data_IF_517549986702
#
_entry.id   IF_517549986702
#
_cell.length_a   1.000
_cell.length_b   1.000
_cell.length_c   1.000
_cell.angle_alpha   90.00
_cell.angle_beta   90.00
_cell.angle_gamma   90.00
#
_symmetry.space_group_name_H-M   'P 1'
#
loop_
_entity.id
_entity.type
_entity.pdbx_description
1 polymer ?
#
# COMPACT_ATOMS: atom_id res chain seq x y z
N UNK A 1 23.64 8.44 23.11
CA UNK A 1 22.89 8.23 21.82
C UNK A 1 23.70 8.34 21.00
N UNK A 2 24.34 7.52 19.79
CA UNK A 2 25.49 8.30 18.69
C UNK A 2 23.92 8.64 17.57
N UNK A 3 23.90 9.81 17.35
CA UNK A 3 22.99 10.42 16.22
C UNK A 3 24.10 9.73 14.91
N UNK A 4 23.43 8.71 14.24
CA UNK A 4 24.38 8.41 12.83
C UNK A 4 23.10 9.14 11.76
N UNK A 5 23.89 10.65 11.52
CA UNK A 5 23.37 11.04 10.26
C UNK A 5 24.07 10.83 9.16
N UNK A 6 23.39 10.23 7.79
CA UNK A 6 23.83 10.27 6.41
C UNK A 6 23.93 11.93 6.31
N UNK A 7 25.54 11.55 5.65
CA UNK A 7 25.39 12.38 4.65
C UNK A 7 24.73 12.88 3.25
N UNK A 8 23.85 13.56 3.66
CA UNK A 8 23.45 14.18 2.40
C UNK A 8 24.18 15.00 1.47
N UNK A 9 23.85 14.90 0.38
CA UNK A 9 25.05 15.67 -0.84
C UNK A 9 24.22 16.84 -1.41
N UNK A 10 24.67 17.98 -1.82
CA UNK A 10 23.93 18.73 -2.00
C UNK A 10 23.15 18.40 -3.45
N UNK A 11 23.31 17.19 -4.24
CA UNK A 11 22.67 16.57 -5.52
C UNK A 11 21.82 16.15 -5.10
N UNK A 12 21.64 15.18 -3.47
CA UNK A 12 20.55 14.44 -2.99
C UNK A 12 19.16 15.23 -2.37
N UNK A 13 19.99 16.36 -2.11
CA UNK A 13 19.03 17.51 -1.10
C UNK A 13 18.08 18.06 -2.68
N UNK A 14 18.44 18.55 -3.73
CA UNK A 14 18.46 18.66 -4.98
C UNK A 14 17.35 17.86 -5.52
N UNK A 15 17.41 16.66 -5.69
CA UNK A 15 16.75 15.69 -6.21
C UNK A 15 15.34 15.80 -5.11
N UNK A 16 16.02 15.28 -4.08
CA UNK A 16 14.97 15.26 -3.14
C UNK A 16 13.69 16.35 -3.31
N UNK A 17 14.19 18.03 -3.51
CA UNK A 17 13.43 18.84 -3.46
C UNK A 17 12.72 18.80 -4.69
N UNK A 18 13.08 18.79 -5.75
CA UNK A 18 12.82 18.35 -6.88
C UNK A 18 11.49 17.13 -6.90
N UNK A 19 11.57 16.11 -6.77
CA UNK A 19 10.63 14.68 -6.25
C UNK A 19 9.38 15.63 -5.61
N UNK A 20 9.63 16.08 -4.27
CA UNK A 20 8.75 17.03 -3.66
C UNK A 20 7.98 18.10 -4.62
N UNK A 21 8.58 18.62 -5.09
CA UNK A 21 7.59 19.70 -5.97
C UNK A 21 6.37 18.78 -7.14
N UNK A 22 7.51 17.77 -7.56
CA UNK A 22 6.67 16.78 -9.15
C UNK A 22 5.78 16.27 -8.02
N UNK A 23 5.80 15.39 -7.17
CA UNK A 23 4.71 14.76 -6.42
C UNK A 23 3.43 15.80 -5.93
N UNK A 24 3.80 16.57 -5.58
CA UNK A 24 2.25 17.90 -5.40
C UNK A 24 2.29 17.91 -6.38
N UNK A 25 2.93 18.75 -7.55
CA UNK A 25 2.26 18.62 -8.91
C UNK A 25 1.13 17.65 -9.56
N UNK A 26 1.38 16.50 -9.41
CA UNK A 26 0.93 15.03 -9.62
C UNK A 26 0.11 15.03 -8.74
N UNK A 27 -0.69 15.24 -7.48
CA UNK A 27 -1.46 15.02 -6.71
C UNK A 27 -2.92 15.12 -7.09
N UNK A 28 -3.40 16.60 -7.38
CA UNK A 28 -4.75 16.83 -8.17
C UNK A 28 -5.18 16.05 -9.65
N UNK A 29 -4.08 15.00 -10.40
CA UNK A 29 -4.42 14.39 -11.24
C UNK A 29 -4.53 13.00 -10.78
N UNK A 30 -4.19 13.10 -9.74
CA UNK A 30 -3.82 11.33 -9.23
C UNK A 30 -5.47 11.13 -8.16
N UNK A 31 -6.21 12.51 -8.12
CA UNK A 31 -7.40 11.61 -7.17
C UNK A 31 -8.85 11.81 -8.26
N UNK A 32 -8.36 12.07 -9.54
CA UNK A 32 -9.60 12.35 -10.55
C UNK A 32 -10.06 10.79 -10.97
N UNK A 33 -9.32 9.85 -10.46
CA UNK A 33 -9.84 8.66 -10.51
C UNK A 33 -9.62 8.11 -12.41
N UNK A 34 -10.19 6.73 -12.60
CA UNK A 34 -9.97 6.66 -14.28
C UNK A 34 -8.33 6.03 -14.62
N UNK A 35 -8.25 6.16 -15.85
CA UNK A 35 -6.81 5.89 -16.47
C UNK A 35 -5.78 6.89 -16.23
N UNK A 36 -6.13 8.04 -16.10
CA UNK A 36 -5.39 9.19 -15.63
C UNK A 36 -4.72 9.31 -14.34
N UNK A 37 -5.93 9.25 -13.41
CA UNK A 37 -5.49 9.05 -12.18
C UNK A 37 -4.45 7.81 -11.45
N UNK A 38 -4.50 6.39 -12.48
CA UNK A 38 -3.94 5.55 -12.53
C UNK A 38 -2.46 5.54 -12.47
N UNK A 39 -2.23 6.36 -13.99
CA UNK A 39 -0.95 6.44 -14.39
C UNK A 39 -0.29 7.31 -13.48
N UNK A 40 -0.99 8.55 -13.18
CA UNK A 40 -0.29 9.36 -12.37
C UNK A 40 0.04 8.34 -10.57
N UNK A 41 -0.74 8.12 -10.36
CA UNK A 41 -0.90 7.24 -8.71
C UNK A 41 0.50 6.04 -9.20
N UNK A 42 0.86 5.10 -10.28
CA UNK A 42 1.89 4.44 -10.23
C UNK A 42 3.16 5.53 -10.12
N UNK A 43 2.87 6.90 -11.14
CA UNK A 43 4.21 7.59 -11.30
C UNK A 43 4.94 8.55 -9.49
N UNK A 44 3.52 8.74 -9.18
CA UNK A 44 3.72 9.51 -7.39
C UNK A 44 4.53 8.17 -6.90
N UNK A 45 3.89 6.68 -6.78
CA UNK A 45 4.59 5.76 -5.87
C UNK A 45 6.02 5.14 -6.23
N UNK A 46 6.49 5.50 -7.83
CA UNK A 46 7.48 5.14 -8.33
C UNK A 46 9.06 6.19 -7.66
N UNK A 47 8.37 7.63 -7.96
CA UNK A 47 9.28 8.70 -7.78
C UNK A 47 9.02 8.23 -5.99
N UNK A 48 7.82 8.38 -5.38
CA UNK A 48 8.22 8.03 -3.95
C UNK A 48 9.55 6.77 -3.45
N UNK A 49 9.35 5.48 -4.02
CA UNK A 49 10.17 4.91 -3.73
C UNK A 49 11.70 4.85 -4.43
N UNK A 50 11.95 6.20 -5.06
CA UNK A 50 13.17 6.50 -5.64
C UNK A 50 13.69 7.63 -4.71
N UNK A 51 13.39 8.14 -3.58
CA UNK A 51 13.38 9.06 -2.76
C UNK A 51 13.19 8.55 -1.25
N UNK A 52 13.66 9.08 -0.27
CA UNK A 52 13.52 8.88 1.03
C UNK A 52 13.83 9.71 1.82
N UNK A 53 12.25 10.36 1.95
CA UNK A 53 11.62 11.22 2.79
C UNK A 53 12.95 11.39 4.06
N UNK A 54 13.22 12.64 4.78
CA UNK A 54 13.83 13.16 5.96
C UNK A 54 13.00 12.43 6.93
N UNK A 55 13.33 12.08 7.89
CA UNK A 55 12.59 12.11 8.98
C UNK A 55 11.77 13.15 9.78
N UNK A 56 10.55 12.90 10.09
CA UNK A 56 10.05 14.55 9.80
C UNK A 56 9.44 14.99 8.88
N UNK A 57 9.56 14.84 7.71
CA UNK A 57 8.52 15.65 6.79
C UNK A 57 7.09 15.16 6.88
N UNK A 58 5.97 16.33 6.42
CA UNK A 58 4.76 16.13 5.66
C UNK A 58 4.69 15.03 5.22
N UNK A 59 5.32 14.52 4.85
CA UNK A 59 5.26 13.25 3.43
C UNK A 59 3.91 12.21 3.60
N UNK A 60 3.26 11.47 2.99
CA UNK A 60 2.48 10.50 3.65
C UNK A 60 3.28 9.08 3.66
N UNK A 61 2.58 8.80 4.81
CA UNK A 61 2.84 7.82 5.62
C UNK A 61 1.82 6.60 5.57
N UNK A 62 2.81 5.46 5.90
CA UNK A 62 1.66 3.70 5.64
C UNK A 62 2.21 3.76 7.38
N UNK A 63 1.10 4.02 8.09
CA UNK A 63 1.43 3.39 9.51
C UNK A 63 0.62 1.88 9.60
N UNK A 64 1.30 1.28 9.98
CA UNK A 64 1.09 -0.60 9.78
C UNK A 64 0.40 -0.77 11.33
N UNK A 65 -0.44 -1.64 11.71
CA UNK A 65 -1.00 -1.63 12.50
C UNK A 65 -0.23 -3.38 13.09
N UNK A 66 0.21 -3.46 14.07
CA UNK A 66 1.64 -4.43 14.66
C UNK A 66 1.12 -5.72 14.90
N UNK A 67 -0.61 -5.66 15.71
CA UNK A 67 -1.17 -6.72 15.58
C UNK A 67 -1.93 -7.29 14.44
N UNK A 68 -2.71 -5.96 13.72
CA UNK A 68 -3.01 -7.06 12.56
C UNK A 68 -2.12 -7.58 11.55
N UNK A 69 -0.87 -6.69 11.14
CA UNK A 69 0.02 -7.26 10.51
C UNK A 69 0.31 -8.51 10.73
N UNK A 70 0.87 -8.61 12.01
CA UNK A 70 0.82 -10.31 12.63
C UNK A 70 -0.20 -11.64 12.47
N UNK A 71 -1.64 -10.56 12.63
CA UNK A 71 -2.74 -11.64 12.03
C UNK A 71 -2.88 -12.09 10.44
N UNK A 72 -2.12 -11.00 10.04
CA UNK A 72 -1.97 -11.49 8.29
C UNK A 72 -0.85 -12.72 8.21
N UNK A 73 0.13 -12.16 8.47
CA UNK A 73 1.66 -13.10 8.55
C UNK A 73 0.87 -14.56 8.92
N UNK A 74 1.00 -14.51 10.04
CA UNK A 74 0.54 -15.55 10.76
C UNK A 74 -1.26 -16.56 9.93
N UNK A 75 -1.87 -16.23 9.27
CA UNK A 75 -2.82 -16.24 8.74
C UNK A 75 -2.14 -16.88 7.28
N UNK A 76 -1.17 -16.06 6.57
CA UNK A 76 -0.53 -16.45 5.42
C UNK A 76 0.19 -17.82 5.60
N UNK A 77 0.89 -17.56 6.84
CA UNK A 77 1.98 -18.91 7.01
C UNK A 77 1.46 -20.26 7.43
N UNK A 78 -0.30 -19.98 7.61
CA UNK A 78 -0.85 -21.50 8.32
C UNK A 78 -2.07 -22.17 7.15
N UNK A 79 -2.35 -20.94 6.36
CA UNK A 79 -3.01 -20.89 4.94
C UNK A 79 -3.04 -21.21 3.74
N UNK A 80 -1.79 -20.14 3.64
CA UNK A 80 -1.26 -19.75 2.04
C UNK A 80 -0.62 -21.25 1.31
N UNK A 81 -0.72 -21.91 0.32
CA UNK A 81 -0.65 -22.96 -0.72
C UNK A 81 1.09 -22.60 -0.74
N UNK A 82 1.62 -20.74 -0.65
CA UNK A 82 3.08 -20.49 -0.86
C UNK A 82 3.59 -20.20 -0.01
N UNK A 83 3.45 -19.85 1.07
CA UNK A 83 3.91 -19.05 2.34
C UNK A 83 4.51 -18.78 2.26
N UNK A 84 5.72 -18.46 1.71
CA UNK A 84 7.10 -17.42 1.47
C UNK A 84 6.74 -16.46 0.29
N UNK A 85 6.00 -16.74 -0.50
CA UNK A 85 5.71 -16.11 -1.90
C UNK A 85 4.62 -14.65 -1.77
N UNK A 86 3.47 -15.89 -0.84
CA UNK A 86 2.83 -14.68 -0.40
C UNK A 86 3.38 -13.74 0.67
N UNK A 87 4.04 -13.83 1.40
CA UNK A 87 4.61 -13.05 2.15
C UNK A 87 5.21 -11.92 1.70
N UNK A 88 6.32 -12.49 0.35
CA UNK A 88 7.09 -11.50 0.08
C UNK A 88 6.08 -11.06 -0.95
N UNK A 89 4.85 -11.17 -1.49
CA UNK A 89 3.91 -10.51 -2.59
C UNK A 89 2.90 -9.13 -1.26
N UNK A 90 2.94 -9.84 0.29
CA UNK A 90 2.23 -9.14 0.85
C UNK A 90 3.30 -7.91 1.17
N UNK A 91 4.68 -7.90 1.45
CA UNK A 91 5.78 -7.02 1.85
C UNK A 91 5.32 -5.88 0.22
N UNK A 92 5.71 -6.67 -0.19
CA UNK A 92 5.69 -5.75 -2.12
C UNK A 92 4.43 -4.68 -1.86
N UNK A 93 2.95 -5.27 -1.64
CA UNK A 93 2.11 -4.44 -2.06
C UNK A 93 2.29 -3.35 -0.71
N UNK A 94 2.84 -3.08 0.32
CA UNK A 94 2.95 -1.85 0.88
C UNK A 94 3.99 -0.87 -0.23
N UNK A 95 4.82 -1.52 -0.26
CA UNK A 95 6.10 -0.74 -1.39
C UNK A 95 5.36 0.20 -1.83
N UNK A 96 4.31 -0.32 -2.70
CA UNK A 96 3.57 0.05 -4.03
C UNK A 96 2.03 0.58 -3.08
N UNK A 97 2.11 1.16 -2.21
CA UNK A 97 0.26 1.51 -1.87
C UNK A 97 0.83 3.13 -2.30
N UNK A 98 -0.51 3.72 -2.76
CA UNK A 98 -1.16 5.12 -2.62
C UNK A 98 -1.06 5.37 -2.20
N UNK A 99 -0.53 6.45 -1.10
CA UNK A 99 -0.77 7.17 0.43
C UNK A 99 -1.67 7.83 0.68
N UNK A 100 -2.86 8.18 -0.56
CA UNK A 100 -4.05 9.00 0.25
C UNK A 100 -5.27 8.23 0.21
N UNK A 101 -5.47 6.99 -0.94
CA UNK A 101 -6.14 6.41 -1.06
C UNK A 101 -6.22 5.10 -0.59
N UNK A 102 -5.35 4.44 -0.42
CA UNK A 102 -4.51 3.00 0.49
C UNK A 102 -4.50 1.94 -1.33
N UNK A 103 -4.80 2.72 -2.58
CA UNK A 103 -4.88 2.03 -3.36
C UNK A 103 -3.91 1.32 -3.67
N UNK A 104 -3.48 -0.20 -4.15
CA UNK A 104 -2.06 -0.70 -4.56
C UNK A 104 -1.91 -0.53 -5.93
N UNK A 105 -0.98 0.46 -6.10
CA UNK A 105 -0.31 0.47 -8.01
C UNK A 105 0.53 -0.47 -8.38
N UNK A 106 0.14 -1.53 -8.57
CA UNK A 106 0.54 -2.90 -8.94
C UNK A 106 -0.55 -3.63 -9.79
N UNK A 107 -0.57 -4.18 -10.86
CA UNK A 107 -1.04 -5.49 -11.65
C UNK A 107 -0.42 -6.29 -11.47
N UNK A 108 -1.11 -7.58 -11.75
CA UNK A 108 -0.60 -8.79 -10.92
C UNK A 108 0.81 -9.23 -11.79
N UNK A 109 0.64 -8.71 -13.28
CA UNK A 109 1.60 -9.38 -13.80
C UNK A 109 2.96 -8.96 -13.39
N UNK A 110 2.88 -7.45 -12.89
CA UNK A 110 3.83 -6.26 -12.51
C UNK A 110 4.53 -7.12 -11.03
N UNK A 111 3.36 -7.37 -10.25
CA UNK A 111 4.03 -8.42 -8.87
C UNK A 111 4.11 -10.10 -9.08
N UNK A 112 4.09 -10.26 -10.28
CA UNK A 112 4.76 -11.73 -10.91
C UNK A 112 6.18 -11.40 -11.56
N UNK A 113 6.31 -10.84 -12.57
CA UNK A 113 7.76 -9.73 -13.00
C UNK A 113 8.98 -10.05 -11.05
N UNK A 114 8.21 -8.75 -10.29
CA UNK A 114 8.83 -9.12 -9.27
C UNK A 114 9.01 -9.96 -8.36
N UNK A 115 8.25 -10.83 -8.00
CA UNK A 115 8.59 -11.95 -6.84
C UNK A 115 8.66 -12.94 -7.90
N UNK A 116 8.99 -13.11 -9.09
CA UNK A 116 9.60 -14.17 -9.92
C UNK A 116 8.56 -15.33 -9.95
N UNK A 117 6.89 -15.05 -9.62
CA UNK A 117 6.36 -16.41 -10.03
C UNK A 117 5.27 -16.29 -11.20
N UNK A 118 5.12 -17.30 -11.52
CA UNK A 118 3.86 -16.90 -12.71
C UNK A 118 2.52 -16.59 -12.52
N UNK A 119 1.54 -15.51 -13.08
CA UNK A 119 0.57 -14.53 -12.67
C UNK A 119 -0.68 -14.98 -11.78
N UNK A 120 -0.95 -16.67 -12.86
CA UNK A 120 -1.67 -17.64 -12.08
C UNK A 120 -1.74 -17.89 -10.15
N UNK A 121 -0.63 -17.95 -9.90
CA UNK A 121 -0.10 -18.17 -8.72
C UNK A 121 -0.08 -16.86 -7.85
N UNK A 122 0.43 -15.67 -8.54
CA UNK A 122 0.09 -14.30 -8.39
C UNK A 122 -1.76 -13.92 -7.58
N UNK A 123 -2.49 -14.34 -8.85
CA UNK A 123 -4.01 -14.72 -8.71
C UNK A 123 -4.26 -15.47 -7.79
N UNK A 124 -3.96 -16.81 -7.39
CA UNK A 124 -3.87 -17.12 -5.94
C UNK A 124 -3.62 -16.35 -5.22
N UNK A 125 -2.60 -16.32 -4.95
CA UNK A 125 -2.26 -15.29 -3.31
C UNK A 125 -3.00 -13.74 -3.29
N UNK A 126 -3.43 -13.18 -4.15
CA UNK A 126 -4.35 -12.38 -4.09
C UNK A 126 -5.63 -12.42 -3.59
N UNK A 127 -6.26 -13.69 -4.13
CA UNK A 127 -7.37 -14.09 -4.38
C UNK A 127 -7.31 -14.70 -2.10
N UNK A 128 -6.26 -14.93 -1.75
CA UNK A 128 -6.38 -15.57 -0.01
C UNK A 128 -6.21 -14.31 0.30
N UNK A 129 -5.28 -13.84 0.28
CA UNK A 129 -5.67 -12.26 0.91
C UNK A 129 -6.57 -11.45 0.78
N UNK A 130 -7.55 -11.71 -0.19
CA UNK A 130 -8.84 -10.89 -0.01
C UNK A 130 -9.68 -11.56 0.55
N UNK A 131 -9.75 -12.79 0.47
CA UNK A 131 -10.87 -13.68 1.42
C UNK A 131 -10.54 -14.01 3.12
N UNK A 132 -9.09 -13.70 3.35
CA UNK A 132 -8.66 -12.96 4.63
C UNK A 132 -9.40 -11.36 4.92
N UNK A 133 -9.20 -10.75 4.41
CA UNK A 133 -9.58 -9.66 4.20
C UNK A 133 -8.41 -8.66 4.26
N UNK A 134 -7.27 -9.49 3.98
CA UNK A 134 -6.07 -8.74 4.16
C UNK A 134 -5.82 -7.33 3.24
N UNK A 135 -6.36 -6.98 2.17
CA UNK A 135 -6.93 -6.49 0.89
C UNK A 135 -8.43 -6.62 0.29
N UNK A 136 -8.88 -5.83 0.03
CA UNK A 136 -10.12 -5.90 -0.87
C UNK A 136 -9.82 -5.53 -2.12
N UNK A 137 -10.88 -5.89 -3.25
CA UNK A 137 -10.69 -5.90 -5.00
C UNK A 137 -12.05 -5.42 -4.91
N UNK A 138 -12.12 -4.02 -6.24
CA UNK A 138 -13.29 -3.48 -6.75
C UNK A 138 -12.77 -3.55 -8.46
N UNK A 139 -14.10 -3.74 -8.89
CA UNK A 139 -13.66 -3.32 -10.73
C UNK A 139 -14.48 -2.42 -10.89
N UNK A 140 -13.66 -1.76 -11.70
CA UNK A 140 -13.12 -0.91 -12.51
C UNK A 140 -14.19 -0.89 -13.58
N UNK A 141 -15.44 -0.48 -14.43
CA UNK A 141 -15.26 -0.46 -16.13
C UNK A 141 -14.80 0.88 -16.54
N UNK A 142 -13.60 0.48 -17.03
CA UNK A 142 -12.86 1.26 -18.15
C UNK A 142 -13.45 1.55 -18.96
N UNK A 143 -13.58 2.68 -19.58
CA UNK A 143 -14.16 3.33 -21.27
C UNK A 143 -13.37 2.65 -22.31
N UNK A 144 -14.26 1.59 -23.10
CA UNK A 144 -13.71 1.01 -24.34
C UNK A 144 -13.08 -0.17 -23.96
N UNK A 145 -13.13 -1.14 -22.81
CA UNK A 145 -12.49 -2.11 -22.42
C UNK A 145 -13.72 -3.15 -22.10
N UNK A 146 -14.21 -4.31 -23.31
CA UNK A 146 -14.88 -4.73 -23.30
C UNK A 146 -14.70 -6.24 -22.31
N UNK A 147 -15.69 -6.04 -21.37
CA UNK A 147 -15.78 -7.22 -20.04
C UNK A 147 -16.12 -6.68 -18.81
N UNK A 148 -15.58 -7.37 -18.19
CA UNK A 148 -16.33 -7.32 -16.45
C UNK A 148 -15.13 -6.09 -15.79
N UNK A 149 -14.39 -5.44 -17.05
CA UNK A 149 -13.58 -4.34 -15.90
C UNK A 149 -12.33 -4.44 -15.47
N UNK A 150 -11.45 -3.40 -14.85
CA UNK A 150 -10.41 -3.90 -14.49
C UNK A 150 -10.77 -4.23 -13.26
N UNK A 151 -9.36 -5.17 -12.74
CA UNK A 151 -9.71 -5.05 -10.87
C UNK A 151 -8.47 -4.55 -10.55
N UNK A 152 -8.89 -3.54 -8.96
CA UNK A 152 -7.93 -2.89 -8.34
C UNK A 152 -8.07 -3.02 -6.93
N UNK A 153 -7.11 -3.25 -6.51
CA UNK A 153 -7.23 -3.88 -5.32
C UNK A 153 -6.78 -2.34 -4.20
N UNK A 154 -6.83 -2.39 -2.71
CA UNK A 154 -6.73 -1.81 -1.87
C UNK A 154 -6.47 -2.15 -0.43
N UNK A 155 -5.27 -1.62 0.12
CA UNK A 155 -5.10 -2.03 1.29
C UNK A 155 -5.98 -2.29 2.67
N UNK A 156 -6.48 -3.17 3.20
CA UNK A 156 -7.64 -2.87 4.76
C UNK A 156 -6.94 -2.11 5.52
N UNK A 157 -7.72 -0.80 5.89
CA UNK A 157 -7.18 0.35 6.64
C UNK A 157 -7.48 -0.05 8.02
N UNK A 158 -7.88 -1.63 8.76
CA UNK A 158 -7.21 -1.52 9.41
C UNK A 158 -6.14 -2.46 9.71
N UNK A 159 -5.82 -3.03 8.75
CA UNK A 159 -4.26 -3.91 8.72
C UNK A 159 -3.11 -2.65 8.58
N UNK A 160 -3.72 -1.47 7.62
CA UNK A 160 -2.51 -0.56 7.15
C UNK A 160 -3.65 0.61 6.95
N UNK A 161 -3.24 2.14 7.98
CA UNK A 161 -3.90 3.14 7.60
C UNK A 161 -3.14 4.08 6.94
N UNK A 162 -3.47 4.91 6.32
CA UNK A 162 -2.80 6.05 5.18
C UNK A 162 -2.90 7.18 5.67
N UNK A 163 -2.07 8.21 5.73
CA UNK A 163 -2.52 9.18 6.32
C UNK A 163 -0.91 10.33 5.58
N UNK A 164 -0.94 11.74 5.68
CA UNK A 164 -0.16 12.51 6.33
C UNK A 164 0.22 12.98 7.63
N UNK A 165 1.10 13.78 8.28
CA UNK A 165 1.13 14.72 9.48
C UNK A 165 0.33 15.18 9.77
N UNK A 166 -0.39 15.91 8.68
CA UNK A 166 -1.48 17.01 9.02
C UNK A 166 -2.97 16.41 9.11
N UNK A 167 -3.06 15.24 8.80
CA UNK A 167 -4.05 14.35 9.16
C UNK A 167 -3.91 13.32 10.88
N UNK A 168 -3.12 13.36 11.52
CA UNK A 168 -3.01 12.53 12.68
C UNK A 168 -3.74 13.02 13.14
N UNK A 169 -3.97 14.22 13.76
CA UNK A 169 -4.92 15.36 14.78
C UNK A 169 -6.40 14.75 14.33
N UNK A 170 -6.74 14.54 12.98
CA UNK A 170 -7.85 14.12 12.67
C UNK A 170 -8.15 12.13 13.18
N UNK A 171 -6.90 11.53 12.86
CA UNK A 171 -7.20 10.43 12.76
C UNK A 171 -6.96 9.91 14.01
N UNK A 172 -6.24 10.67 15.28
CA UNK A 172 -7.06 10.49 16.78
C UNK A 172 -8.41 10.70 17.27
N UNK A 173 -9.04 11.07 16.07
CA UNK A 173 -10.45 11.08 16.54
C UNK A 173 -11.37 10.37 16.14
N UNK A 174 -10.90 9.09 15.31
CA UNK A 174 -11.31 8.18 14.70
C UNK A 174 -12.03 7.19 16.13
N UNK A 175 -13.48 6.96 16.28
CA UNK A 175 -13.61 5.98 17.24
C UNK A 175 -12.86 4.64 17.03
N UNK A 176 -12.80 3.63 17.71
CA UNK A 176 -11.92 2.45 18.17
C UNK A 176 -12.74 1.76 17.47
N UNK A 177 -12.60 0.55 16.63
CA UNK A 177 -13.46 0.08 15.98
C UNK A 177 -14.43 -1.20 16.67
N UNK A 178 -15.49 -1.16 16.35
CA UNK A 178 -16.33 -2.30 16.91
C UNK A 178 -16.59 -3.85 16.70
N UNK A 179 -16.71 -4.87 17.69
CA UNK A 179 -16.91 -5.98 17.87
C UNK A 179 -16.12 -7.46 17.19
N UNK A 180 -16.54 -7.17 15.69
CA UNK A 180 -15.78 -8.08 15.10
C UNK A 180 -14.21 -7.99 14.96
N UNK A 181 -13.62 -6.95 14.93
CA UNK A 181 -12.29 -6.69 15.83
C UNK A 181 -11.70 -7.16 16.68
N UNK A 182 -12.94 -7.34 17.77
CA UNK A 182 -12.51 -7.50 19.16
C UNK A 182 -12.08 -8.91 19.23
N UNK A 183 -13.06 -9.72 18.38
CA UNK A 183 -13.11 -11.32 18.26
C UNK A 183 -11.84 -11.86 18.33
N UNK A 184 -10.88 -11.46 17.67
CA UNK A 184 -9.42 -11.45 17.38
C UNK A 184 -8.97 -11.31 18.62
N UNK A 185 -8.87 -9.97 19.67
CA UNK A 185 -8.68 -9.97 20.68
C UNK A 185 -8.14 -10.53 21.58
N UNK A 186 -9.82 -11.70 21.56
CA UNK A 186 -10.38 -12.03 23.11
C UNK A 186 -10.31 -13.69 22.56
N UNK A 187 -9.04 -14.26 22.71
CA UNK A 187 -8.77 -15.70 22.21
C UNK A 187 -9.92 -16.73 23.04
N UNK A 188 -10.68 -17.14 22.13
CA UNK A 188 -11.05 -18.74 22.45
C UNK A 188 -11.70 -19.62 20.93
N UNK A 189 -10.93 -20.93 20.54
CA UNK A 189 -11.76 -21.32 19.59
C UNK A 189 -13.25 -21.23 19.99
#
# INVERSE_FOLDING_TARGET
MRNVTRLKTRKDRLQEDQADLLKQALLPFAEDGGAMGDAVGRLYVQIKNLTSPDPGTTEPFVMIRPAQNRAVTRWIMENSKRPMKALDVWMLLFEHLFPHTGQIMLTREEIAEQVGIPVNHISQIMNELVSFGAIFSEREKVAGMRGPGLVRYYMNKHVAEVGSRATQEELALIPKPGAKLEVVQGGKL
#
